data_IF_379133300676
#
_entry.id   IF_379133300676
#
_cell.length_a   1.000
_cell.length_b   1.000
_cell.length_c   1.000
_cell.angle_alpha   90.00
_cell.angle_beta   90.00
_cell.angle_gamma   90.00
#
_symmetry.space_group_name_H-M   'P 1'
#
loop_
_entity.id
_entity.type
_entity.pdbx_description
1 polymer ?
#
# COMPACT_ATOMS: atom_id res chain seq x y z
N UNK A 1 -18.63 -4.16 29.83
CA UNK A 1 -17.15 -5.06 29.79
C UNK A 1 -16.30 -4.70 28.53
N UNK A 2 -15.94 -3.78 28.47
CA UNK A 2 -15.32 -2.91 26.95
C UNK A 2 -14.69 -3.77 26.45
N UNK A 3 -14.53 -3.66 25.55
CA UNK A 3 -13.37 -4.38 24.27
C UNK A 3 -12.87 -3.01 24.00
N UNK A 4 -11.56 -3.23 24.64
CA UNK A 4 -10.87 -1.46 24.26
C UNK A 4 -10.61 -1.94 22.83
N UNK A 5 -10.61 -0.73 21.97
CA UNK A 5 -10.44 -0.67 20.91
C UNK A 5 -8.64 0.23 21.09
N UNK A 6 -7.87 -0.78 21.26
CA UNK A 6 -6.76 -0.10 20.98
C UNK A 6 -6.74 0.72 19.56
N UNK A 7 -6.70 1.87 19.56
CA UNK A 7 -6.07 2.91 19.06
C UNK A 7 -4.56 2.76 18.01
N UNK A 8 -4.52 2.63 16.99
CA UNK A 8 -3.16 1.89 16.63
C UNK A 8 -2.78 3.42 15.63
N UNK A 9 -3.12 4.30 16.03
CA UNK A 9 -2.39 5.38 15.95
C UNK A 9 -1.69 6.33 16.07
N UNK A 10 -0.90 5.16 16.57
CA UNK A 10 0.73 5.55 16.83
C UNK A 10 1.82 4.80 16.34
N UNK A 11 1.62 4.13 15.60
CA UNK A 11 3.00 3.49 14.94
C UNK A 11 3.20 3.95 13.44
N UNK A 12 3.62 5.43 13.58
CA UNK A 12 4.13 5.94 12.65
C UNK A 12 5.68 5.41 12.74
N UNK A 13 6.15 4.98 13.31
CA UNK A 13 7.82 4.52 13.31
C UNK A 13 8.30 2.88 12.67
N UNK A 14 7.22 1.94 11.94
CA UNK A 14 8.27 1.01 11.14
C UNK A 14 7.93 1.22 9.44
N UNK A 15 9.13 1.56 8.85
CA UNK A 15 9.03 1.26 7.46
C UNK A 15 9.02 0.37 7.02
N UNK A 16 8.06 -0.50 7.08
CA UNK A 16 7.64 -1.60 6.83
C UNK A 16 7.03 -1.83 5.71
N UNK A 17 7.43 -2.16 4.46
CA UNK A 17 6.30 -2.26 3.03
C UNK A 17 5.28 -3.00 3.46
N UNK A 18 3.66 -1.54 3.43
CA UNK A 18 2.21 -1.98 4.04
C UNK A 18 1.95 -2.71 3.46
N UNK A 19 1.87 -4.13 3.51
CA UNK A 19 1.12 -5.26 2.65
C UNK A 19 -0.40 -4.90 3.46
N UNK A 20 -1.49 -5.39 2.92
CA UNK A 20 -3.32 -5.24 2.87
C UNK A 20 -3.37 -5.23 4.78
N UNK A 21 -3.91 -4.18 4.96
CA UNK A 21 -3.75 -4.10 6.73
C UNK A 21 -4.98 -4.78 7.15
N UNK A 22 -5.53 -5.13 8.06
CA UNK A 22 -6.39 -5.71 8.80
C UNK A 22 -7.09 -4.55 9.67
N UNK A 23 -8.06 -3.76 9.23
CA UNK A 23 -8.27 -2.54 10.07
C UNK A 23 -9.38 -2.63 11.40
N UNK A 24 -10.22 -3.73 10.89
CA UNK A 24 -11.25 -4.04 12.00
C UNK A 24 -11.57 -5.30 11.80
N UNK A 25 -11.89 -6.22 12.76
CA UNK A 25 -12.85 -8.06 13.22
C UNK A 25 -13.41 -7.48 13.87
N UNK A 26 -14.89 -8.09 13.12
CA UNK A 26 -16.11 -8.70 14.20
C UNK A 26 -16.74 -9.69 14.22
N UNK A 27 -17.38 -9.99 14.84
CA UNK A 27 -17.90 -11.40 15.29
C UNK A 27 -19.65 -11.00 15.57
N UNK A 28 -20.05 -11.60 14.23
CA UNK A 28 -21.48 -11.50 13.87
C UNK A 28 -22.24 -13.18 14.13
N UNK A 29 -22.60 -13.37 15.25
CA UNK A 29 -22.70 -14.85 15.54
C UNK A 29 -21.98 -15.70 15.80
N UNK A 30 -22.23 -16.63 14.44
CA UNK A 30 -21.07 -17.48 14.33
C UNK A 30 -19.67 -17.28 13.24
N UNK A 31 -20.23 -16.36 12.93
CA UNK A 31 -18.75 -15.92 11.72
C UNK A 31 -18.04 -14.90 12.13
N UNK A 32 -17.31 -14.89 12.07
CA UNK A 32 -16.29 -13.38 12.26
C UNK A 32 -15.95 -13.52 10.55
N UNK A 33 -15.99 -11.39 10.35
CA UNK A 33 -15.68 -10.86 9.32
C UNK A 33 -14.41 -9.72 9.79
N UNK A 34 -13.63 -9.92 8.75
CA UNK A 34 -12.36 -8.74 8.50
C UNK A 34 -12.59 -8.41 7.57
N UNK A 35 -12.01 -6.53 8.27
CA UNK A 35 -12.18 -5.30 7.20
C UNK A 35 -10.64 -5.35 6.82
N UNK A 36 -10.21 -5.31 5.47
CA UNK A 36 -8.94 -4.98 5.36
C UNK A 36 -9.11 -3.87 5.10
N UNK A 37 -7.66 -2.98 4.84
CA UNK A 37 -7.36 -1.90 4.35
C UNK A 37 -7.83 -2.20 2.41
N UNK A 38 -7.70 -0.66 1.55
CA UNK A 38 -7.65 -0.81 0.37
C UNK A 38 -6.63 -1.41 -0.43
N UNK A 39 -6.39 -2.36 -1.19
CA UNK A 39 -5.11 -3.08 -1.49
C UNK A 39 -3.98 -1.54 -2.45
N UNK A 40 -3.21 -0.85 -2.07
CA UNK A 40 -2.43 -0.10 -2.89
C UNK A 40 -0.96 -0.27 -3.03
N UNK A 41 -0.43 -0.08 -4.74
CA UNK A 41 0.85 -0.61 -5.18
C UNK A 41 1.86 0.24 -4.46
N UNK A 42 2.97 -0.11 -4.88
CA UNK A 42 4.21 0.35 -4.43
C UNK A 42 4.37 1.56 -4.57
N UNK A 43 3.98 2.04 -6.08
CA UNK A 43 3.98 3.19 -6.29
C UNK A 43 3.00 4.32 -5.79
N UNK A 44 1.17 4.25 -5.73
CA UNK A 44 0.61 4.97 -4.96
C UNK A 44 0.96 4.79 -3.76
N UNK A 45 1.55 4.24 -2.92
CA UNK A 45 1.73 4.31 -1.48
C UNK A 45 2.97 5.32 -1.21
N UNK A 46 3.86 5.20 -2.33
CA UNK A 46 5.05 6.42 -2.07
C UNK A 46 4.11 7.35 -2.45
N UNK A 47 3.43 7.90 -3.68
CA UNK A 47 3.08 8.86 -3.58
C UNK A 47 2.11 9.58 -2.55
N UNK A 48 1.22 8.88 -1.68
CA UNK A 48 0.69 9.42 -0.62
C UNK A 48 1.07 9.12 0.67
N UNK A 49 2.83 9.13 0.30
CA UNK A 49 3.95 9.73 1.69
C UNK A 49 4.08 10.99 1.78
N UNK A 50 4.18 11.58 3.00
CA UNK A 50 4.35 12.77 3.44
C UNK A 50 5.83 12.96 3.29
N UNK A 51 6.81 11.59 3.56
CA UNK A 51 8.55 11.91 3.74
C UNK A 51 8.69 12.10 2.82
N UNK A 52 8.38 12.22 1.53
CA UNK A 52 8.88 12.12 0.21
C UNK A 52 8.31 13.56 -0.88
N UNK A 53 9.83 14.18 -1.25
CA UNK A 53 9.53 15.51 -1.49
C UNK A 53 8.85 15.27 -2.73
N UNK A 54 8.22 16.08 -3.30
CA UNK A 54 7.34 16.73 -4.78
C UNK A 54 8.13 16.75 -5.94
N UNK A 55 8.91 16.69 -6.14
CA UNK A 55 10.35 16.62 -6.30
C UNK A 55 10.40 15.28 -7.25
N UNK A 56 10.70 14.22 -6.30
CA UNK A 56 10.67 12.99 -6.24
C UNK A 56 9.04 12.26 -7.09
N UNK A 57 8.43 13.05 -5.86
CA UNK A 57 7.09 12.37 -6.95
C UNK A 57 6.76 12.80 -8.05
N UNK A 58 7.09 13.66 -8.95
CA UNK A 58 7.13 14.23 -9.99
C UNK A 58 7.97 13.40 -10.81
N UNK A 59 8.93 13.23 -10.65
CA UNK A 59 10.29 12.39 -11.52
C UNK A 59 9.59 10.78 -11.70
N UNK A 60 8.89 10.13 -10.16
CA UNK A 60 8.51 8.77 -10.51
C UNK A 60 7.38 9.08 -11.05
N UNK A 61 6.08 9.83 -11.41
CA UNK A 61 5.06 9.49 -12.36
C UNK A 61 5.92 10.07 -13.99
N UNK A 62 6.41 11.03 -13.83
CA UNK A 62 7.11 10.59 -15.20
C UNK A 62 7.61 9.31 -15.81
N UNK A 63 8.41 8.58 -15.11
CA UNK A 63 8.92 7.38 -15.08
C UNK A 63 7.50 6.93 -15.68
N UNK A 64 6.59 6.55 -14.34
CA UNK A 64 5.69 5.71 -15.03
C UNK A 64 5.08 5.89 -16.03
N UNK A 65 4.63 7.30 -16.47
CA UNK A 65 3.97 7.19 -17.94
C UNK A 65 5.03 6.81 -19.09
N UNK A 66 6.49 6.91 -19.33
CA UNK A 66 6.89 6.22 -19.83
C UNK A 66 6.73 4.64 -19.91
N UNK A 67 6.53 3.71 -19.22
CA UNK A 67 6.55 2.59 -18.77
C UNK A 67 5.57 2.27 -19.25
N UNK A 68 5.86 1.61 -20.33
CA UNK A 68 4.53 0.60 -20.98
C UNK A 68 4.40 -0.47 -20.79
N UNK A 69 3.77 -1.53 -20.15
CA UNK A 69 4.02 -2.73 -19.34
C UNK A 69 3.88 -3.79 -20.44
N UNK A 70 3.76 -4.17 -21.71
CA UNK A 70 3.52 -4.75 -23.12
C UNK A 70 5.34 -4.83 -23.21
N UNK A 71 5.49 -3.72 -23.17
CA UNK A 71 7.30 -3.41 -23.67
C UNK A 71 8.32 -3.90 -22.79
N UNK A 72 7.43 -3.83 -21.46
CA UNK A 72 8.58 -3.85 -20.08
C UNK A 72 8.89 -5.47 -19.95
N UNK A 73 7.66 -6.10 -20.24
CA UNK A 73 7.32 -7.66 -20.30
C UNK A 73 8.41 -8.02 -21.12
N UNK A 74 8.17 -7.87 -22.73
CA UNK A 74 8.96 -8.04 -23.60
C UNK A 74 10.54 -7.97 -23.56
N UNK A 75 11.06 -6.49 -22.80
CA UNK A 75 12.03 -6.69 -22.25
C UNK A 75 12.93 -7.59 -21.14
N UNK A 76 11.97 -7.59 -20.27
CA UNK A 76 12.13 -8.84 -19.48
C UNK A 76 12.51 -10.37 -19.74
N UNK A 77 11.53 -10.75 -20.65
CA UNK A 77 11.75 -11.92 -21.54
C UNK A 77 12.59 -11.92 -22.46
N UNK A 78 13.25 -11.07 -23.03
CA UNK A 78 14.44 -11.21 -23.60
C UNK A 78 15.57 -11.35 -23.23
N UNK A 79 16.09 -10.65 -21.82
CA UNK A 79 16.56 -11.13 -21.06
C UNK A 79 17.62 -12.16 -20.62
N UNK A 80 16.31 -12.82 -20.36
CA UNK A 80 16.31 -14.71 -20.11
C UNK A 80 16.77 -15.32 -21.00
#
# INVERSE_FOLDING_TARGET
>A
MDLGTTDFSGLSGVIGYKTVLLISKERIASKTIKHHDSPKTPYQRVMDSIHIPASVKYSLSKQLEKLNPFLLRKNMDKKT
#
